data_IF_967887731921
#
_entry.id   IF_967887731921
#
_cell.length_a   1.000
_cell.length_b   1.000
_cell.length_c   1.000
_cell.angle_alpha   90.00
_cell.angle_beta   90.00
_cell.angle_gamma   90.00
#
_symmetry.space_group_name_H-M   'P 1'
#
loop_
_entity.id
_entity.type
_entity.pdbx_description
1 polymer ?
#
# COMPACT_ATOMS: atom_id res chain seq x y z
N UNK A 1 -4.12 -1.85 -2.75
CA UNK A 1 -3.06 -1.45 -1.78
C UNK A 1 -2.33 -0.24 -2.33
N UNK A 2 -1.87 -0.74 -3.46
CA UNK A 2 -0.31 0.61 -4.37
C UNK A 2 -0.43 2.13 -3.75
N UNK A 3 -1.62 2.45 -3.69
CA UNK A 3 -1.50 4.07 -3.87
C UNK A 3 -1.81 4.51 -2.37
N UNK A 4 -2.33 3.10 -1.55
CA UNK A 4 -2.44 3.57 0.30
C UNK A 4 -0.98 3.40 0.71
N UNK A 5 -0.06 2.59 0.15
CA UNK A 5 0.99 1.99 1.24
C UNK A 5 2.15 1.12 0.53
N UNK A 6 2.45 1.63 -1.00
CA UNK A 6 3.37 1.12 -1.90
C UNK A 6 4.39 2.18 -1.92
N UNK A 7 5.33 2.51 -1.16
CA UNK A 7 6.85 2.60 -1.17
C UNK A 7 6.18 4.56 -0.47
N UNK A 8 7.09 5.36 -0.06
CA UNK A 8 7.44 6.46 0.49
C UNK A 8 6.34 7.53 0.18
N UNK A 9 6.25 7.39 -1.44
CA UNK A 9 5.43 8.61 -1.81
C UNK A 9 3.52 7.69 -1.51
N UNK A 10 3.07 6.95 -0.89
CA UNK A 10 1.78 6.48 -0.81
C UNK A 10 1.49 6.93 0.07
N UNK A 11 0.16 7.42 0.26
CA UNK A 11 -0.79 8.03 1.33
C UNK A 11 -0.58 7.86 2.73
N UNK A 12 -0.62 6.63 2.95
CA UNK A 12 -0.25 6.03 4.39
C UNK A 12 0.79 6.88 5.23
N UNK A 13 2.11 6.41 4.05
CA UNK A 13 3.15 6.65 4.19
C UNK A 13 3.90 7.91 4.84
N UNK A 14 3.18 8.83 3.80
CA UNK A 14 3.27 10.15 3.87
C UNK A 14 2.77 10.67 4.77
N UNK A 15 1.77 10.28 5.34
CA UNK A 15 0.64 10.92 7.17
C UNK A 15 1.33 10.47 8.20
N UNK A 16 1.42 8.98 8.23
CA UNK A 16 1.64 8.40 9.14
C UNK A 16 2.82 8.27 9.53
N UNK A 17 3.89 8.02 8.75
CA UNK A 17 5.60 7.51 9.05
C UNK A 17 6.12 9.33 9.01
N UNK A 18 6.00 10.13 7.76
CA UNK A 18 6.49 11.49 7.15
C UNK A 18 5.90 12.52 7.96
N UNK A 19 4.85 12.93 8.10
CA UNK A 19 3.84 13.96 8.55
C UNK A 19 4.03 14.20 9.73
N UNK A 20 2.97 13.33 10.88
CA UNK A 20 2.86 12.95 11.89
C UNK A 20 3.68 12.25 12.70
N UNK A 21 4.28 11.28 12.06
CA UNK A 21 5.51 10.61 12.68
C UNK A 21 4.49 9.56 13.82
N UNK A 22 3.45 8.97 13.85
CA UNK A 22 2.34 8.38 14.54
C UNK A 22 2.78 7.06 14.43
N UNK A 23 3.69 6.55 13.17
CA UNK A 23 3.73 5.24 13.05
C UNK A 23 5.56 5.46 12.48
N UNK A 24 6.27 4.32 12.58
CA UNK A 24 7.70 3.98 12.09
C UNK A 24 7.45 3.10 11.25
N UNK A 25 6.43 2.27 10.75
CA UNK A 25 6.30 1.81 9.17
C UNK A 25 4.75 1.44 9.04
N UNK A 26 4.74 1.30 7.80
CA UNK A 26 3.12 1.02 7.79
C UNK A 26 3.20 -0.25 6.15
N UNK A 27 2.27 -0.65 6.20
CA UNK A 27 2.53 -1.52 4.86
C UNK A 27 0.92 -1.98 4.97
N UNK A 28 0.53 -2.15 3.40
CA UNK A 28 -1.18 -2.24 2.84
C UNK A 28 -1.09 -3.49 2.01
N UNK A 29 -1.91 -4.24 1.96
CA UNK A 29 -2.01 -5.36 1.08
C UNK A 29 -3.41 -6.29 1.18
N UNK A 30 -3.20 -7.13 0.28
CA UNK A 30 -4.17 -7.98 -0.27
C UNK A 30 -3.36 -9.58 0.04
N UNK A 31 -4.38 -10.45 0.36
CA UNK A 31 -3.84 -11.87 1.16
C UNK A 31 -4.15 -12.86 -0.78
N UNK A 32 -4.73 -12.05 -1.38
CA UNK A 32 -4.70 -12.32 -2.89
C UNK A 32 -5.13 -13.92 -2.97
N UNK A 33 -6.53 -13.98 -2.38
CA UNK A 33 -7.11 -15.59 -1.94
C UNK A 33 -8.13 -15.39 -2.94
N UNK A 34 -8.07 -16.44 -3.75
CA UNK A 34 -9.47 -17.28 -4.49
C UNK A 34 -11.06 -17.05 -3.79
N UNK A 35 -11.89 -16.13 -4.02
CA UNK A 35 -13.12 -15.89 -3.48
C UNK A 35 -12.97 -14.70 -2.32
N UNK A 36 -13.78 -14.89 -0.76
CA UNK A 36 -13.19 -13.81 -0.30
C UNK A 36 -12.02 -13.39 0.05
N UNK A 37 -11.42 -11.87 -0.58
CA UNK A 37 -10.21 -11.87 0.20
C UNK A 37 -9.88 -10.42 1.21
N UNK A 38 -8.99 -10.40 1.59
CA UNK A 38 -8.81 -10.06 3.31
C UNK A 38 -7.76 -8.42 2.34
N UNK A 39 -8.41 -7.40 2.63
CA UNK A 39 -7.52 -5.92 2.59
C UNK A 39 -7.30 -5.37 4.04
N UNK A 40 -5.73 -5.59 4.44
CA UNK A 40 -5.06 -5.61 6.03
C UNK A 40 -4.28 -4.02 5.73
N UNK A 41 -4.17 -3.54 6.64
CA UNK A 41 -3.09 -2.52 7.20
C UNK A 41 -2.41 -2.90 8.07
N UNK A 42 -1.34 -3.14 8.33
CA UNK A 42 -0.20 -3.57 9.17
C UNK A 42 0.59 -1.91 9.09
N UNK A 43 1.02 -1.64 10.78
CA UNK A 43 1.72 -0.51 11.18
C UNK A 43 2.58 -0.53 12.38
N UNK A 44 3.54 -0.09 12.74
CA UNK A 44 4.37 -0.47 13.46
C UNK A 44 4.28 1.11 14.23
N UNK A 45 4.03 1.03 15.67
CA UNK A 45 3.45 2.66 16.23
C UNK A 45 4.91 2.96 17.07
N UNK A 46 4.70 4.68 16.40
CA UNK A 46 6.10 5.09 17.43
C UNK A 46 5.79 4.97 19.06
N UNK A 47 7.10 5.39 19.49
CA UNK A 47 7.08 5.25 21.20
C UNK A 47 5.85 6.13 20.96
N UNK A 48 5.02 5.80 22.62
CA UNK A 48 4.10 6.99 23.04
C UNK A 48 3.17 7.15 22.51
N UNK A 49 3.24 7.23 21.17
CA UNK A 49 1.23 7.29 20.37
C UNK A 49 0.82 5.52 20.47
N UNK A 50 -0.56 6.40 20.40
CA UNK A 50 -1.52 4.98 20.81
C UNK A 50 -2.53 4.41 19.19
N UNK A 51 -2.62 3.11 19.06
CA UNK A 51 -3.02 2.40 18.11
C UNK A 51 -3.99 3.34 17.43
N UNK A 52 -4.93 3.77 18.03
CA UNK A 52 -6.07 4.49 18.02
C UNK A 52 -6.06 5.20 16.79
N UNK A 53 -4.70 6.19 17.56
CA UNK A 53 -4.70 7.23 15.94
C UNK A 53 -4.40 7.01 14.77
N UNK A 54 -3.23 6.14 14.70
CA UNK A 54 -3.10 5.50 13.22
C UNK A 54 -4.28 5.11 12.59
N UNK A 55 -5.48 4.39 13.21
CA UNK A 55 -6.76 3.52 12.94
C UNK A 55 -7.25 5.09 12.56
N UNK A 56 -7.53 6.27 13.30
CA UNK A 56 -8.50 7.09 12.98
C UNK A 56 -8.04 7.77 11.44
N UNK A 57 -6.57 7.60 11.22
CA UNK A 57 -6.21 8.12 9.86
C UNK A 57 -6.75 7.39 8.72
N UNK A 58 -6.05 5.72 9.15
CA UNK A 58 -6.21 4.93 7.98
C UNK A 58 -7.84 4.96 7.44
N UNK A 59 -8.78 5.43 8.47
CA UNK A 59 -10.13 5.37 7.99
C UNK A 59 -10.34 6.31 7.14
N UNK A 60 -10.22 7.54 7.89
CA UNK A 60 -10.19 8.77 7.37
C UNK A 60 -9.58 8.69 5.65
N UNK A 61 -8.80 8.12 5.53
CA UNK A 61 -8.09 8.08 4.12
C UNK A 61 -8.27 6.89 3.39
N UNK A 62 -9.35 5.87 3.80
CA UNK A 62 -10.39 5.11 2.88
C UNK A 62 -10.77 5.62 2.20
N UNK A 63 -12.00 6.58 3.37
CA UNK A 63 -13.08 7.60 3.27
C UNK A 63 -12.91 8.90 1.77
N UNK A 64 -11.85 9.40 2.49
CA UNK A 64 -11.43 10.49 1.10
C UNK A 64 -11.13 9.88 -0.39
N UNK A 65 -10.74 8.18 -0.12
CA UNK A 65 -10.67 7.24 -1.60
C UNK A 65 -12.33 7.37 -1.91
N UNK A 66 -13.10 6.37 -1.20
CA UNK A 66 -14.40 6.45 -1.50
C UNK A 66 -15.15 7.58 -1.97
N UNK A 67 -14.89 9.02 -1.08
CA UNK A 67 -15.84 9.76 -1.64
C UNK A 67 -15.11 10.62 -2.86
N UNK A 68 -13.70 10.98 -2.81
CA UNK A 68 -12.96 11.84 -4.06
C UNK A 68 -12.76 11.26 -4.96
N UNK A 69 -12.14 9.71 -4.70
CA UNK A 69 -11.54 9.13 -5.72
C UNK A 69 -9.71 9.14 -5.54
N UNK A 70 -9.20 8.87 -6.22
CA UNK A 70 -7.78 9.45 -6.14
C UNK A 70 -7.37 9.93 -7.13
N UNK A 71 -6.14 10.82 -7.33
CA UNK A 71 -5.82 11.84 -8.14
C UNK A 71 -5.22 10.74 -9.70
N UNK A 72 -5.20 11.61 -10.68
CA UNK A 72 -4.71 11.21 -11.89
C UNK A 72 -3.09 11.19 -11.76
N UNK A 73 -2.77 11.56 -11.06
CA UNK A 73 -0.99 11.80 -11.07
C UNK A 73 -0.54 10.01 -10.29
N UNK A 74 -1.44 9.86 -9.12
CA UNK A 74 -1.54 8.45 -8.18
C UNK A 74 -2.18 7.57 -9.20
N UNK A 75 -2.64 7.09 -9.88
CA UNK A 75 -3.33 6.50 -10.52
C UNK A 75 -2.13 5.92 -11.24
N UNK A 76 -1.55 7.03 -11.81
CA UNK A 76 -0.65 7.13 -13.09
C UNK A 76 1.11 6.06 -12.36
N UNK A 77 0.98 6.73 -11.00
CA UNK A 77 2.09 5.87 -10.16
C UNK A 77 2.13 4.80 -10.46
N UNK A 78 1.01 4.33 -9.87
CA UNK A 78 0.46 3.38 -9.16
C UNK A 78 0.25 2.12 -10.82
N UNK A 79 0.05 2.44 -11.93
CA UNK A 79 0.27 1.78 -13.44
C UNK A 79 1.51 1.50 -13.40
N UNK A 80 2.45 2.92 -13.42
CA UNK A 80 4.25 2.41 -13.65
C UNK A 80 4.67 1.56 -12.97
N UNK A 81 4.11 1.13 -11.68
CA UNK A 81 4.84 0.55 -10.43
C UNK A 81 4.45 -1.36 -10.93
N UNK A 82 3.10 -0.88 -11.25
CA UNK A 82 3.07 -2.56 -11.83
C UNK A 82 3.87 -2.80 -13.14
N UNK A 83 3.85 -1.83 -14.07
CA UNK A 83 4.62 -2.34 -15.30
C UNK A 83 6.06 -2.35 -15.04
N UNK A 84 6.76 -1.57 -14.59
CA UNK A 84 7.97 -1.81 -13.49
C UNK A 84 8.41 -3.35 -13.37
N UNK A 85 7.22 -3.55 -12.40
CA UNK A 85 7.24 -4.80 -11.47
C UNK A 85 7.20 -6.16 -12.73
N UNK A 86 6.11 -5.95 -13.74
CA UNK A 86 6.33 -7.18 -14.59
C UNK A 86 7.29 -7.21 -15.61
N UNK A 87 7.99 -6.25 -15.40
CA UNK A 87 9.30 -5.57 -16.60
C UNK A 87 10.55 -6.33 -16.23
N UNK A 88 10.60 -5.81 -14.53
CA UNK A 88 11.63 -6.74 -13.70
C UNK A 88 11.63 -7.98 -13.54
N UNK A 89 10.41 -8.41 -13.15
CA UNK A 89 10.03 -9.93 -13.11
C UNK A 89 10.00 -10.60 -14.17
N UNK A 90 10.16 -10.27 -15.35
CA UNK A 90 11.16 -11.00 -16.13
C UNK A 90 12.39 -11.35 -16.80
N UNK A 91 13.01 -10.57 -16.03
CA UNK A 91 14.74 -10.66 -16.01
C UNK A 91 15.63 -11.55 -15.10
N UNK A 92 14.15 -12.22 -14.52
CA UNK A 92 14.86 -13.35 -13.66
C UNK A 92 14.20 -14.81 -14.15
N UNK A 93 14.86 -16.07 -14.71
CA UNK A 93 14.95 -17.06 -14.72
C UNK A 93 13.59 -17.86 -13.82
N UNK A 94 13.99 -17.43 -12.27
CA UNK A 94 13.21 -17.84 -11.49
C UNK A 94 11.65 -17.17 -11.48
N UNK A 95 11.67 -16.04 -11.81
CA UNK A 95 10.40 -15.02 -11.75
C UNK A 95 9.65 -15.19 -12.53
N UNK A 96 10.12 -15.77 -13.95
CA UNK A 96 9.87 -16.64 -15.01
C UNK A 96 8.77 -17.75 -14.73
N UNK A 97 9.49 -18.82 -13.85
CA UNK A 97 9.37 -19.89 -13.64
C UNK A 97 7.97 -19.68 -12.59
N UNK A 98 8.13 -19.09 -11.51
CA UNK A 98 7.14 -18.74 -10.79
C UNK A 98 5.51 -18.09 -11.39
N UNK A 99 5.82 -16.79 -12.65
CA UNK A 99 4.87 -16.40 -13.32
C UNK A 99 3.55 -17.66 -13.95
N UNK A 100 4.65 -18.84 -14.64
CA UNK A 100 3.76 -19.52 -14.85
C UNK A 100 3.57 -20.87 -14.80
N UNK A 101 3.44 -20.75 -13.46
CA UNK A 101 3.12 -22.12 -12.23
C UNK A 101 2.17 -21.20 -11.65
N UNK A 102 1.31 -20.31 -11.45
CA UNK A 102 0.35 -19.84 -11.12
C UNK A 102 -0.99 -19.83 -12.52
#
# INVERSE_FOLDING_TARGET
ALILGDGESSRLYQTLVKQREICQEVAVGTDDRRGPDLFSVWAVMASGRAPKDAQKIVFRELESIADKGVTARELEKAKNRVHAAFVFGLQSNIARSQRLAE
#
